data_IF_789597008314
#
_entry.id   IF_789597008314
#
_cell.length_a   1.000
_cell.length_b   1.000
_cell.length_c   1.000
_cell.angle_alpha   90.00
_cell.angle_beta   90.00
_cell.angle_gamma   90.00
#
_symmetry.space_group_name_H-M   'P 1'
#
loop_
_entity.id
_entity.type
_entity.pdbx_description
1 polymer ?
#
# COMPACT_ATOMS: atom_id res chain seq x y z
N UNK A 1 -20.13 7.38 -9.10
CA UNK A 1 -18.74 7.25 -9.12
C UNK A 1 -19.32 5.72 -9.56
N UNK A 2 -18.21 5.56 -10.72
CA UNK A 2 -18.99 4.03 -11.47
C UNK A 2 -17.98 3.25 -9.90
N UNK A 3 -18.48 1.78 -10.02
CA UNK A 3 -17.88 1.13 -9.45
C UNK A 3 -15.95 0.78 -9.57
N UNK A 4 -15.67 0.71 -9.22
CA UNK A 4 -13.86 0.15 -9.58
C UNK A 4 -13.91 -0.55 -10.31
N UNK A 5 -13.23 -1.17 -11.32
CA UNK A 5 -12.83 -2.25 -12.12
C UNK A 5 -12.31 -2.74 -11.14
N UNK A 6 -12.55 -4.22 -10.62
CA UNK A 6 -11.62 -5.29 -9.58
C UNK A 6 -11.02 -6.19 -10.93
N UNK A 7 -10.27 -6.25 -11.41
CA UNK A 7 -9.57 -7.67 -12.66
C UNK A 7 -9.10 -8.66 -11.72
N UNK A 8 -9.19 -8.79 -10.66
CA UNK A 8 -8.97 -10.09 -9.88
C UNK A 8 -10.42 -10.60 -8.76
N UNK A 9 -11.42 -9.50 -8.93
CA UNK A 9 -12.54 -9.50 -8.00
C UNK A 9 -12.03 -8.68 -6.45
N UNK A 10 -13.16 -8.41 -6.02
CA UNK A 10 -13.83 -7.47 -4.36
C UNK A 10 -12.45 -7.96 -3.63
N UNK A 11 -12.88 -9.61 -3.32
CA UNK A 11 -11.86 -9.92 -2.51
C UNK A 11 -10.21 -10.12 -2.55
N UNK A 12 -9.59 -10.31 -4.00
CA UNK A 12 -8.15 -9.87 -4.14
C UNK A 12 -7.76 -8.71 -3.77
N UNK A 13 -8.82 -7.26 -4.17
CA UNK A 13 -8.52 -5.96 -4.17
C UNK A 13 -8.20 -5.58 -3.05
N UNK A 14 -9.54 -6.49 -2.09
CA UNK A 14 -9.80 -6.02 -0.42
C UNK A 14 -8.21 -6.47 0.30
N UNK A 15 -7.71 -7.96 -0.44
CA UNK A 15 -6.52 -8.34 0.54
C UNK A 15 -5.43 -7.73 0.24
N UNK A 16 -5.28 -7.43 -1.21
CA UNK A 16 -4.45 -6.66 -1.84
C UNK A 16 -4.47 -4.92 -0.95
N UNK A 17 -5.08 -4.09 -0.78
CA UNK A 17 -5.26 -2.82 -0.10
C UNK A 17 -5.11 -3.20 1.36
N UNK A 18 -5.26 -4.67 1.73
CA UNK A 18 -4.75 -4.01 3.52
C UNK A 18 -3.42 -4.33 3.34
N UNK A 19 -2.69 -5.53 2.89
CA UNK A 19 -1.38 -5.77 2.83
C UNK A 19 -0.52 -4.51 1.89
N UNK A 20 -0.98 -3.65 0.89
CA UNK A 20 -0.58 -2.37 0.94
C UNK A 20 -0.53 -1.40 2.35
N UNK A 21 -1.44 -1.51 2.56
CA UNK A 21 -1.62 -0.33 4.11
C UNK A 21 -0.55 -0.76 4.86
N UNK A 22 -0.06 -2.37 5.13
CA UNK A 22 0.22 -2.47 6.40
C UNK A 22 2.60 -1.95 5.65
N UNK A 23 2.37 -2.51 4.43
CA UNK A 23 3.88 -2.23 4.27
C UNK A 23 3.98 -0.86 3.88
N UNK A 24 3.06 -0.10 3.40
CA UNK A 24 2.83 1.58 3.94
C UNK A 24 2.85 1.97 5.48
N UNK A 25 2.48 1.48 6.44
CA UNK A 25 2.82 1.91 7.96
C UNK A 25 3.82 1.25 8.03
N UNK A 26 4.15 0.62 8.10
CA UNK A 26 5.43 -0.24 7.96
C UNK A 26 6.84 0.62 7.74
N UNK A 27 7.14 1.02 6.37
CA UNK A 27 7.94 1.94 5.90
C UNK A 27 7.56 3.15 6.94
N UNK A 28 7.07 3.78 7.08
CA UNK A 28 6.52 5.17 7.96
C UNK A 28 7.36 5.07 8.95
N UNK A 29 6.67 4.01 9.68
CA UNK A 29 7.68 3.76 10.84
C UNK A 29 9.01 3.63 11.08
N UNK A 30 9.56 3.00 10.29
CA UNK A 30 10.92 3.03 9.70
C UNK A 30 11.57 4.52 10.04
N UNK A 31 11.24 5.35 8.81
CA UNK A 31 11.56 6.28 8.49
C UNK A 31 11.59 7.90 10.06
N UNK A 32 10.35 7.35 10.83
CA UNK A 32 10.23 7.85 12.19
C UNK A 32 11.29 7.45 13.22
N UNK A 33 11.48 6.36 12.62
CA UNK A 33 13.27 5.66 13.36
C UNK A 33 14.09 6.76 13.67
N UNK A 34 14.12 7.26 12.79
CA UNK A 34 15.44 8.02 11.84
C UNK A 34 15.22 9.53 12.48
N UNK A 35 13.99 10.26 12.73
CA UNK A 35 13.95 11.07 13.29
C UNK A 35 13.45 11.50 14.92
N UNK A 36 14.29 12.45 15.65
CA UNK A 36 13.21 12.16 16.99
C UNK A 36 12.60 13.21 16.84
N UNK A 37 11.40 12.56 16.99
CA UNK A 37 9.53 13.17 16.61
C UNK A 37 9.43 13.74 18.31
N UNK A 38 8.78 15.20 18.11
CA UNK A 38 8.03 16.05 19.43
C UNK A 38 6.80 15.51 19.47
N UNK A 39 5.79 15.33 21.18
CA UNK A 39 4.58 15.02 21.34
C UNK A 39 3.75 14.92 20.52
N UNK A 40 3.23 16.03 19.78
CA UNK A 40 2.76 17.13 18.53
C UNK A 40 2.25 16.27 17.68
N UNK A 41 3.41 15.84 17.49
CA UNK A 41 3.52 14.98 15.84
C UNK A 41 3.12 13.70 15.89
N UNK A 42 3.33 13.18 17.30
CA UNK A 42 2.90 11.75 17.43
C UNK A 42 1.01 11.81 17.16
N UNK A 43 0.84 13.04 17.21
CA UNK A 43 -0.95 12.82 17.37
C UNK A 43 -1.35 12.63 15.50
N UNK A 44 -0.63 13.61 14.88
CA UNK A 44 -1.10 13.56 13.40
C UNK A 44 -0.75 12.04 12.85
N UNK A 45 -0.82 11.08 13.30
CA UNK A 45 0.05 9.96 12.95
C UNK A 45 -1.34 9.00 12.19
N UNK A 46 -2.55 9.92 12.33
CA UNK A 46 -3.63 9.70 10.97
C UNK A 46 -3.15 9.66 9.98
N UNK A 47 -4.04 9.05 9.28
CA UNK A 47 -3.66 9.01 7.88
C UNK A 47 -3.94 9.80 7.01
N UNK A 48 -3.33 10.52 6.36
CA UNK A 48 -3.65 11.77 5.42
C UNK A 48 -4.52 11.63 4.48
N UNK A 49 -5.12 12.25 3.73
CA UNK A 49 -6.02 12.22 2.27
C UNK A 49 -4.47 11.80 1.23
N UNK A 50 -3.28 11.74 1.47
CA UNK A 50 -2.58 11.89 0.03
C UNK A 50 -2.21 10.24 0.61
N UNK A 51 -2.07 9.66 2.27
CA UNK A 51 -1.77 8.32 2.43
C UNK A 51 -3.35 7.45 1.61
N UNK A 52 -4.42 7.71 1.97
CA UNK A 52 -5.49 7.10 1.13
C UNK A 52 -5.61 6.88 -0.30
N UNK A 53 -4.91 8.26 -0.93
CA UNK A 53 -4.76 8.37 -2.69
C UNK A 53 -3.64 7.13 -2.64
N UNK A 54 -2.50 7.40 -2.11
CA UNK A 54 -1.52 6.54 -2.63
C UNK A 54 -1.77 5.07 -2.16
N UNK A 55 -2.30 4.57 -1.01
CA UNK A 55 -2.82 2.97 -0.82
C UNK A 55 -3.63 3.02 -2.14
N UNK A 56 -4.72 3.42 -2.37
CA UNK A 56 -5.58 3.36 -3.79
C UNK A 56 -5.27 2.72 -4.90
N UNK A 57 -4.51 4.03 -5.00
CA UNK A 57 -3.40 3.66 -6.48
C UNK A 57 -2.70 2.58 -6.83
N UNK A 58 -1.93 2.12 -5.56
CA UNK A 58 -0.71 1.42 -5.42
C UNK A 58 -1.89 -0.12 -5.71
N UNK A 59 -2.80 -0.01 -4.65
CA UNK A 59 -3.36 -1.10 -4.88
C UNK A 59 -4.45 -1.42 -6.71
N UNK A 60 -4.69 -0.35 -6.73
CA UNK A 60 -5.56 -0.39 -8.23
C UNK A 60 -4.13 -0.77 -9.35
N UNK A 61 -3.12 -0.74 -8.97
CA UNK A 61 -1.90 -0.91 -9.88
C UNK A 61 -1.23 -2.52 -9.67
N UNK A 62 -0.97 -3.03 -8.39
CA UNK A 62 -0.90 -4.11 -8.55
C UNK A 62 -1.79 -4.71 -9.12
N UNK A 63 -3.28 -4.86 -8.67
CA UNK A 63 -4.48 -5.30 -8.76
C UNK A 63 -4.11 -6.12 -10.76
N UNK A 64 -4.44 -4.58 -11.58
CA UNK A 64 -4.07 -5.00 -13.19
C UNK A 64 -2.72 -5.52 -13.56
N UNK A 65 -1.55 -5.28 -13.05
CA UNK A 65 -0.58 -5.56 -13.09
C UNK A 65 -0.40 -7.41 -12.89
N UNK A 66 -1.19 -7.55 -11.72
CA UNK A 66 -1.32 -9.16 -11.49
C UNK A 66 -2.28 -9.93 -12.27
N UNK A 67 -3.24 -9.47 -13.16
CA UNK A 67 -3.72 -10.41 -13.72
C UNK A 67 -3.90 -11.42 -14.74
N UNK A 68 -4.43 -12.57 -14.19
CA UNK A 68 -4.23 -13.42 -14.61
C UNK A 68 -2.79 -14.16 -14.73
N UNK A 69 -1.94 -13.26 -13.67
CA UNK A 69 -0.54 -14.24 -13.43
C UNK A 69 -0.86 -15.29 -12.56
N UNK A 70 0.13 -16.31 -12.11
CA UNK A 70 -0.23 -17.20 -11.22
C UNK A 70 1.02 -16.66 -10.01
N UNK A 71 0.56 -16.52 -8.89
CA UNK A 71 1.66 -16.29 -7.95
C UNK A 71 2.78 -17.34 -7.80
N UNK A 72 3.83 -16.50 -7.75
CA UNK A 72 5.23 -18.22 -7.15
C UNK A 72 5.44 -17.81 -5.52
N UNK A 73 5.06 -16.47 -5.09
CA UNK A 73 5.11 -16.51 -3.45
C UNK A 73 3.82 -16.07 -2.95
N UNK A 74 4.39 -15.45 -1.38
CA UNK A 74 2.80 -15.33 -0.75
C UNK A 74 2.74 -13.34 -1.05
N UNK A 75 0.88 -13.86 -0.84
CA UNK A 75 0.71 -12.34 -1.46
C UNK A 75 1.50 -10.87 -0.77
N UNK A 76 1.86 -10.78 0.27
CA UNK A 76 2.80 -10.17 1.34
C UNK A 76 3.92 -9.81 0.43
N UNK A 77 5.02 -11.31 0.27
CA UNK A 77 6.16 -11.07 0.03
C UNK A 77 5.72 -10.08 -1.34
N UNK A 78 5.29 -10.33 -2.37
CA UNK A 78 4.75 -9.68 -3.69
C UNK A 78 4.66 -7.72 -3.77
N UNK A 79 3.79 -7.62 -2.52
CA UNK A 79 3.09 -6.41 -2.63
C UNK A 79 4.67 -5.62 -1.63
N UNK A 80 4.57 -6.30 -0.71
CA UNK A 80 6.14 -5.43 -0.03
C UNK A 80 7.54 -5.03 -1.07
N UNK A 81 8.10 -6.20 -2.50
CA UNK A 81 8.51 -5.93 -3.05
C UNK A 81 8.11 -4.66 -4.29
N UNK A 82 6.43 -4.83 -4.47
CA UNK A 82 6.03 -3.46 -4.78
C UNK A 82 5.83 -2.46 -4.87
N UNK A 83 5.15 -2.51 -3.57
CA UNK A 83 5.30 -1.16 -2.76
C UNK A 83 6.58 -0.25 -2.75
N UNK A 84 7.96 -0.61 -2.33
CA UNK A 84 9.16 -0.61 -1.92
C UNK A 84 9.74 -0.35 -3.41
N UNK A 85 9.49 -1.05 -4.72
CA UNK A 85 9.62 -0.42 -5.82
C UNK A 85 9.25 1.01 -6.43
N UNK A 86 7.57 0.81 -6.01
CA UNK A 86 7.18 1.86 -6.56
C UNK A 86 7.68 3.47 -5.66
N UNK A 87 7.45 3.20 -4.32
CA UNK A 87 7.57 4.64 -3.26
C UNK A 87 9.20 5.06 -3.90
N UNK A 88 10.27 4.59 -3.91
CA UNK A 88 11.21 4.47 -4.54
C UNK A 88 11.46 5.42 -6.03
N UNK A 89 10.49 5.42 -6.59
CA UNK A 89 10.67 6.01 -7.94
C UNK A 89 9.49 7.54 -7.79
N UNK A 90 8.80 7.70 -6.64
CA UNK A 90 8.23 9.13 -6.01
C UNK A 90 9.05 9.90 -5.94
#
# INVERSE_FOLDING_TARGET
MALPDFPNGFESWQKTHFEVVEVLVFMRELEEDKKPQNFAEFFDRSATEEMYQLALRLTNKFEEESKGKVRERTLFDEIEEFVWAEVKTL
#
